data_IF_966962741331
#
_entry.id   IF_966962741331
#
_cell.length_a   1.000
_cell.length_b   1.000
_cell.length_c   1.000
_cell.angle_alpha   90.00
_cell.angle_beta   90.00
_cell.angle_gamma   90.00
#
_symmetry.space_group_name_H-M   'P 1'
#
loop_
_entity.id
_entity.type
_entity.pdbx_description
1 polymer ?
#
# COMPACT_ATOMS: atom_id res chain seq x y z
N UNK A 1 7.08 -9.08 -21.64
CA UNK A 1 7.76 -7.97 -20.69
C UNK A 1 6.91 -7.57 -19.70
N UNK A 2 7.09 -8.37 -18.73
CA UNK A 2 5.65 -7.90 -17.40
C UNK A 2 6.80 -6.37 -17.14
N UNK A 3 6.57 -5.17 -17.02
CA UNK A 3 7.30 -4.74 -16.44
C UNK A 3 6.90 -4.75 -14.86
N UNK A 4 7.61 -5.48 -13.84
CA UNK A 4 7.41 -4.79 -12.81
C UNK A 4 7.52 -3.65 -12.33
N UNK A 5 6.37 -3.05 -11.40
CA UNK A 5 6.65 -1.59 -10.55
C UNK A 5 6.05 -2.07 -9.32
N UNK A 6 6.61 -1.28 -8.28
CA UNK A 6 6.23 -0.69 -6.85
C UNK A 6 5.67 0.85 -7.26
N UNK A 7 4.50 0.38 -5.97
CA UNK A 7 4.36 1.81 -5.42
C UNK A 7 5.20 1.81 -4.16
N UNK A 8 5.61 2.95 -3.98
CA UNK A 8 6.44 3.59 -2.93
C UNK A 8 5.45 4.64 -2.36
N UNK A 9 5.43 4.64 -1.34
CA UNK A 9 5.07 5.77 -0.01
C UNK A 9 5.74 6.16 1.13
N UNK A 10 5.99 7.38 0.91
CA UNK A 10 6.79 7.95 1.51
C UNK A 10 5.84 8.54 2.15
N UNK A 11 5.80 8.54 3.84
CA UNK A 11 5.48 9.82 5.22
C UNK A 11 6.29 10.73 5.46
N UNK A 12 5.56 12.08 5.68
CA UNK A 12 6.60 13.24 6.43
C UNK A 12 7.13 12.78 7.57
N UNK A 13 6.89 11.75 8.07
CA UNK A 13 7.67 11.21 9.10
C UNK A 13 8.92 10.23 8.82
N UNK A 14 9.12 9.79 7.93
CA UNK A 14 10.06 9.14 6.77
C UNK A 14 9.83 7.80 6.92
N UNK A 15 8.37 7.10 7.47
CA UNK A 15 8.50 5.51 7.10
C UNK A 15 7.75 5.66 5.58
N UNK A 16 8.18 4.21 5.65
CA UNK A 16 7.67 4.04 4.22
C UNK A 16 6.74 3.00 3.74
N UNK A 17 6.20 2.61 2.94
CA UNK A 17 5.31 1.47 2.58
C UNK A 17 5.30 1.65 1.29
N UNK A 18 6.01 0.56 0.59
CA UNK A 18 6.38 0.02 -0.91
C UNK A 18 5.44 -1.94 -0.93
N UNK A 19 4.54 -1.43 -2.23
CA UNK A 19 3.58 -2.03 -2.64
C UNK A 19 3.66 -2.44 -4.07
N UNK A 20 3.81 -4.34 -4.35
CA UNK A 20 3.75 -4.37 -5.47
C UNK A 20 2.38 -4.38 -6.49
N UNK A 21 1.45 -5.17 -6.00
CA UNK A 21 0.07 -5.50 -5.98
C UNK A 21 -0.79 -4.38 -5.25
N UNK A 22 -1.85 -3.75 -5.85
CA UNK A 22 -2.88 -2.92 -5.26
C UNK A 22 -3.79 -1.69 -5.96
N UNK A 23 -5.08 -2.31 -4.91
CA UNK A 23 -5.95 -1.25 -5.17
C UNK A 23 -6.45 -0.20 -5.01
N UNK A 24 -6.88 0.77 -5.17
CA UNK A 24 -7.47 1.86 -4.55
C UNK A 24 -8.60 2.48 -4.46
N UNK A 25 -9.25 2.85 -3.47
CA UNK A 25 -10.66 2.66 -3.47
C UNK A 25 -11.06 4.25 -2.87
N UNK A 26 -11.74 5.02 -3.74
CA UNK A 26 -11.65 6.50 -3.60
C UNK A 26 -12.77 6.34 -2.47
N UNK A 27 -12.83 7.96 -1.63
CA UNK A 27 -13.91 8.01 -0.86
C UNK A 27 -14.92 7.60 -0.79
N UNK A 28 -15.31 7.11 0.68
CA UNK A 28 -16.51 6.40 0.97
C UNK A 28 -17.49 6.77 0.02
N UNK A 29 -18.07 7.58 -0.65
CA UNK A 29 -18.98 8.33 -0.99
C UNK A 29 -18.87 8.16 -2.86
N UNK A 30 -17.46 7.90 -3.06
CA UNK A 30 -17.20 7.43 -4.87
C UNK A 30 -17.85 6.36 -5.32
N UNK A 31 -18.78 6.96 -6.35
CA UNK A 31 -19.48 5.81 -7.34
C UNK A 31 -18.68 4.98 -8.34
N UNK A 32 -17.25 5.01 -8.18
CA UNK A 32 -16.29 4.68 -8.98
C UNK A 32 -16.20 3.49 -7.70
N UNK A 33 -15.99 2.05 -7.83
CA UNK A 33 -15.64 0.96 -7.14
C UNK A 33 -13.54 0.94 -7.30
N UNK A 34 -13.00 0.20 -6.41
CA UNK A 34 -11.82 -0.19 -6.37
C UNK A 34 -10.84 0.24 -7.91
N UNK A 35 -10.18 0.68 -8.32
CA UNK A 35 -8.98 0.81 -9.38
C UNK A 35 -7.65 -0.50 -8.83
N UNK A 36 -8.39 -1.25 -9.31
CA UNK A 36 -7.31 -2.37 -9.60
C UNK A 36 -6.06 -2.05 -10.03
N UNK A 37 -4.56 -1.55 -9.74
CA UNK A 37 -3.61 -0.99 -10.58
C UNK A 37 -2.72 -1.97 -11.11
N UNK A 38 -2.43 -2.06 -12.26
CA UNK A 38 -1.15 -2.62 -13.14
C UNK A 38 -0.96 -1.90 -14.46
N UNK A 39 0.48 -3.00 -14.91
CA UNK A 39 0.57 -2.62 -16.07
C UNK A 39 -0.24 -1.91 -17.82
N UNK A 40 -1.67 -2.48 -17.56
CA UNK A 40 -2.60 -1.98 -18.27
C UNK A 40 -3.36 -0.66 -18.06
N UNK A 41 -3.68 -0.31 -17.07
CA UNK A 41 -3.48 1.49 -16.68
C UNK A 41 -3.06 2.24 -15.38
N UNK A 42 -1.46 1.66 -15.51
CA UNK A 42 -0.31 2.56 -14.73
C UNK A 42 -1.15 4.59 -14.70
N UNK A 43 -1.52 4.78 -15.68
CA UNK A 43 -1.22 6.28 -16.11
C UNK A 43 -2.84 6.41 -15.16
N UNK A 44 -3.77 6.09 -15.27
CA UNK A 44 -5.35 6.28 -14.63
C UNK A 44 -4.65 5.77 -12.64
N UNK A 45 -3.80 4.74 -12.53
CA UNK A 45 -3.50 4.82 -11.21
C UNK A 45 -2.52 5.71 -10.55
N UNK A 46 -1.76 5.98 -11.39
CA UNK A 46 -0.81 7.50 -11.05
C UNK A 46 -1.92 8.59 -10.88
N UNK A 47 -2.87 9.17 -12.13
CA UNK A 47 -3.56 9.91 -11.47
C UNK A 47 -4.58 9.85 -10.13
N UNK A 48 -4.87 8.78 -10.17
CA UNK A 48 -5.56 8.60 -8.76
C UNK A 48 -4.50 8.67 -7.18
N UNK A 49 -3.37 7.92 -7.35
CA UNK A 49 -2.14 8.18 -6.30
C UNK A 49 -1.88 9.88 -6.08
N UNK A 50 -1.70 10.18 -7.26
CA UNK A 50 -1.63 11.83 -7.21
C UNK A 50 -2.29 12.66 -6.56
N UNK A 51 -3.70 12.45 -5.98
CA UNK A 51 -4.85 13.10 -5.40
C UNK A 51 -4.78 12.75 -3.43
N UNK A 52 -3.44 11.54 -3.36
CA UNK A 52 -3.12 11.57 -2.12
C UNK A 52 -2.29 12.57 -1.37
N UNK A 53 -1.36 13.07 -2.42
CA UNK A 53 -0.52 14.41 -2.04
C UNK A 53 -0.80 14.88 -0.90
N UNK A 54 -0.10 15.30 0.50
CA UNK A 54 -0.21 15.88 1.45
C UNK A 54 -1.80 15.84 2.15
N UNK A 55 -2.42 14.41 1.52
CA UNK A 55 -3.39 13.90 2.95
C UNK A 55 -2.44 13.20 3.59
N UNK A 56 -3.10 12.94 4.80
CA UNK A 56 -2.58 12.60 6.08
C UNK A 56 -3.41 10.86 5.95
N UNK A 57 -2.26 9.82 6.46
CA UNK A 57 -2.37 8.17 6.64
C UNK A 57 -3.08 8.61 7.91
N UNK A 58 -4.25 7.91 7.95
CA UNK A 58 -5.14 7.74 9.11
C UNK A 58 -4.61 6.41 9.83
N UNK A 59 -4.72 5.32 9.49
CA UNK A 59 -4.02 4.23 9.99
C UNK A 59 -3.47 3.22 8.65
N UNK A 60 -2.42 2.23 9.08
CA UNK A 60 -1.78 1.33 8.17
C UNK A 60 -2.08 -0.17 8.66
N UNK A 61 -3.38 -1.02 8.27
CA UNK A 61 -3.41 -2.35 9.17
C UNK A 61 -3.61 -3.43 8.49
N UNK A 62 -3.01 -4.94 8.91
CA UNK A 62 -2.87 -5.64 8.48
C UNK A 62 -3.96 -6.94 9.09
N UNK A 63 -4.66 -7.47 8.44
CA UNK A 63 -5.92 -8.56 8.86
C UNK A 63 -4.97 -10.68 9.04
N UNK A 64 -5.83 -10.86 9.01
CA UNK A 64 -5.40 -12.51 9.45
C UNK A 64 -4.65 -13.35 8.66
N UNK A 65 -5.25 -12.54 7.18
CA UNK A 65 -4.49 -12.90 6.05
C UNK A 65 -3.05 -12.54 5.14
N UNK A 66 -2.64 -11.39 6.32
CA UNK A 66 -1.53 -10.85 5.99
C UNK A 66 -1.75 -9.70 4.91
N UNK A 67 -2.99 -9.42 4.74
CA UNK A 67 -3.51 -8.79 3.28
C UNK A 67 -2.95 -7.08 4.22
N UNK A 68 -2.68 -5.90 3.27
CA UNK A 68 -2.24 -4.21 4.11
C UNK A 68 -3.57 -3.56 3.23
N UNK A 69 -3.63 -3.03 4.45
CA UNK A 69 -4.76 -1.72 3.78
C UNK A 69 -4.70 -0.67 4.35
N UNK A 70 -4.03 0.58 3.87
CA UNK A 70 -3.43 2.05 3.78
C UNK A 70 -5.28 2.75 4.09
N UNK A 71 -5.19 3.42 4.80
CA UNK A 71 -6.31 3.97 5.16
C UNK A 71 -6.07 5.81 5.63
N UNK A 72 -6.13 6.83 4.18
CA UNK A 72 -5.91 7.84 4.27
C UNK A 72 -7.37 8.73 5.32
N UNK A 73 -7.03 10.23 5.90
CA UNK A 73 -8.35 10.56 6.39
C UNK A 73 -9.48 11.58 5.95
N UNK A 74 -9.57 11.65 4.17
CA UNK A 74 -10.26 11.65 2.91
C UNK A 74 -11.16 10.59 3.20
N UNK A 75 -11.02 9.27 3.65
CA UNK A 75 -11.62 8.16 3.04
C UNK A 75 -11.31 7.32 2.44
N UNK A 76 -9.63 7.85 1.51
CA UNK A 76 -9.31 7.22 0.75
C UNK A 76 -8.53 5.97 0.66
N UNK A 77 -8.68 4.41 0.43
CA UNK A 77 -8.28 3.26 1.06
C UNK A 77 -6.91 2.33 -0.24
N UNK A 78 -5.76 2.31 0.43
CA UNK A 78 -4.56 1.62 -0.82
C UNK A 78 -5.13 0.33 0.08
N UNK A 79 -5.21 -1.17 -1.08
CA UNK A 79 -5.69 -2.33 -0.44
C UNK A 79 -4.47 -2.72 -1.22
N UNK A 80 -3.53 -3.89 -0.49
CA UNK A 80 -2.84 -4.93 -1.41
C UNK A 80 -2.67 -6.33 -0.50
N UNK A 81 -3.25 -7.08 -1.31
CA UNK A 81 -3.09 -8.94 -1.31
C UNK A 81 -1.94 -8.99 -0.92
N UNK A 82 -1.65 -10.35 0.16
CA UNK A 82 -0.48 -10.92 0.72
C UNK A 82 -0.82 -11.56 -0.92
N UNK A 83 0.63 -12.49 -1.39
CA UNK A 83 0.89 -13.12 -2.48
C UNK A 83 2.10 -14.64 -1.89
N UNK A 84 2.40 -14.88 -3.10
CA UNK A 84 3.20 -15.91 -2.68
C UNK A 84 4.51 -15.84 -2.72
N UNK A 85 4.73 -14.34 -2.72
CA UNK A 85 5.90 -13.59 -2.78
C UNK A 85 6.07 -12.55 -1.61
N UNK A 86 7.33 -11.56 -1.61
CA UNK A 86 6.69 -10.22 -0.46
C UNK A 86 6.17 -9.50 -2.04
N UNK A 87 4.57 -9.25 -1.11
CA UNK A 87 3.73 -8.67 -1.66
C UNK A 87 3.53 -6.92 -0.87
N UNK A 88 4.18 -6.83 0.25
CA UNK A 88 4.48 -4.90 0.45
C UNK A 88 5.30 -5.32 1.73
N UNK A 89 5.69 -4.20 1.57
CA UNK A 89 6.98 -3.67 2.95
C UNK A 89 6.59 -2.60 3.60
N UNK A 90 6.66 -2.37 4.80
CA UNK A 90 6.66 -1.51 5.32
C UNK A 90 8.33 -0.71 6.52
N UNK A 91 8.84 0.19 6.12
CA UNK A 91 10.30 0.55 6.60
C UNK A 91 9.84 2.05 7.70
N UNK A 92 9.91 1.38 8.64
CA UNK A 92 10.05 2.69 9.77
C UNK A 92 10.94 3.27 10.16
N UNK A 93 10.91 4.70 10.08
CA UNK A 93 11.85 5.73 10.15
C UNK A 93 12.59 5.56 12.08
N UNK A 94 11.87 4.74 12.69
CA UNK A 94 12.31 4.28 13.96
C UNK A 94 13.09 2.86 13.88
N UNK A 95 13.62 2.32 12.48
CA UNK A 95 13.91 1.09 12.50
C UNK A 95 13.36 0.05 12.65
N UNK A 96 12.18 0.33 13.37
CA UNK A 96 11.21 -1.10 12.61
C UNK A 96 11.09 -1.42 11.19
N UNK A 97 10.65 -2.98 10.77
CA UNK A 97 10.20 -3.20 9.50
C UNK A 97 9.45 -4.23 9.69
N UNK A 98 8.35 -4.18 8.74
CA UNK A 98 7.49 -5.40 8.22
C UNK A 98 7.21 -5.50 7.07
N UNK A 99 7.45 -7.29 6.67
CA UNK A 99 7.33 -7.70 5.71
C UNK A 99 6.28 -8.77 5.46
N UNK A 100 5.71 -8.24 4.64
CA UNK A 100 4.50 -9.50 3.62
C UNK A 100 5.22 -10.84 3.49
N UNK A 101 5.28 -12.05 4.16
CA UNK A 101 5.85 -13.31 3.70
C UNK A 101 4.82 -13.86 2.88
N UNK A 102 5.32 -15.29 2.31
CA UNK A 102 4.38 -15.94 1.31
C UNK A 102 3.17 -16.48 2.25
N UNK A 103 2.06 -16.93 1.40
CA UNK A 103 0.84 -16.97 2.51
C UNK A 103 0.52 -16.04 3.28
N UNK A 104 0.72 -14.58 3.61
CA UNK A 104 0.44 -13.77 4.45
C UNK A 104 1.18 -13.76 5.94
N UNK A 105 2.17 -14.66 5.95
CA UNK A 105 2.93 -14.73 7.37
C UNK A 105 4.08 -13.20 7.31
N UNK A 106 3.60 -12.68 8.15
CA UNK A 106 4.22 -11.35 8.37
C UNK A 106 5.52 -12.01 9.59
N UNK A 107 6.88 -10.90 9.01
CA UNK A 107 8.11 -10.71 9.52
C UNK A 107 8.40 -9.43 9.81
N UNK A 108 8.85 -9.56 11.15
CA UNK A 108 8.54 -8.11 11.78
C UNK A 108 9.99 -8.01 12.73
N UNK A 109 11.24 -6.97 12.54
CA UNK A 109 12.50 -6.70 12.95
C UNK A 109 12.53 -5.24 13.35
N UNK A 110 13.41 -5.14 14.04
CA UNK A 110 14.03 -3.59 14.49
C UNK A 110 15.38 -3.51 14.45
N UNK A 111 16.26 -2.75 13.54
CA UNK A 111 17.37 -2.31 13.89
C UNK A 111 17.69 -1.80 15.12
N UNK A 112 18.75 -1.83 15.60
CA UNK A 112 19.29 -1.48 17.07
C UNK A 112 20.11 -0.47 17.07
#
# INVERSE_FOLDING_TARGET
MLVDFDLYLEFESGDTIALSDFSINGPRDSATGALNVGFGNIAQGLAALLQLIGTTCAAAETNDSGDLTVIFVDGTKISAPHSDGEAWEFSGSDGRHIISGPEGDLSTWAMK
#
